data_IF_625327080978
#
_entry.id   IF_625327080978
#
_cell.length_a   1.000
_cell.length_b   1.000
_cell.length_c   1.000
_cell.angle_alpha   90.00
_cell.angle_beta   90.00
_cell.angle_gamma   90.00
#
_symmetry.space_group_name_H-M   'P 1'
#
loop_
_entity.id
_entity.type
_entity.pdbx_description
1 polymer ?
#
# COMPACT_ATOMS: atom_id res chain seq x y z
N UNK A 1 -25.58 -46.69 -0.85
CA UNK A 1 -25.94 -47.94 -1.68
C UNK A 1 -25.11 -47.12 -3.19
N UNK A 2 -24.07 -48.29 -3.58
CA UNK A 2 -23.97 -48.95 -4.45
C UNK A 2 -22.72 -47.93 -5.63
N UNK A 3 -21.63 -47.86 -5.95
CA UNK A 3 -21.21 -48.32 -6.55
C UNK A 3 -21.23 -49.07 -7.99
N UNK A 4 -20.77 -48.50 -9.14
CA UNK A 4 -20.28 -49.36 -10.21
C UNK A 4 -18.71 -48.92 -10.79
N UNK A 5 -17.88 -49.32 -10.66
CA UNK A 5 -16.54 -49.39 -11.89
C UNK A 5 -17.18 -50.53 -12.92
N UNK A 6 -16.73 -49.84 -14.37
CA UNK A 6 -16.30 -50.87 -15.25
C UNK A 6 -15.00 -50.62 -15.72
N UNK A 7 -14.08 -50.95 -15.63
CA UNK A 7 -12.59 -51.60 -16.13
C UNK A 7 -13.69 -52.52 -17.78
N UNK A 8 -12.82 -52.15 -18.98
CA UNK A 8 -13.16 -52.76 -19.95
C UNK A 8 -11.39 -52.89 -20.39
N UNK A 9 -10.69 -54.21 -20.69
CA UNK A 9 -9.46 -54.60 -20.93
C UNK A 9 -9.23 -54.84 -22.15
N UNK A 10 -8.17 -54.85 -22.64
CA UNK A 10 -7.62 -54.54 -24.18
C UNK A 10 -8.10 -56.32 -24.86
N UNK A 11 -7.70 -55.97 -25.94
CA UNK A 11 -7.36 -57.46 -27.32
C UNK A 11 -7.16 -56.68 -28.50
N UNK A 12 -6.54 -56.99 -29.27
CA UNK A 12 -5.66 -57.67 -29.53
C UNK A 12 -5.01 -57.37 -31.35
N UNK A 13 -3.84 -58.28 -31.56
CA UNK A 13 -2.99 -57.77 -32.42
C UNK A 13 -3.85 -58.30 -33.77
N UNK A 14 -3.28 -57.44 -34.86
CA UNK A 14 -2.46 -58.07 -36.16
C UNK A 14 -1.94 -57.34 -37.21
N UNK A 15 -0.88 -56.90 -37.82
CA UNK A 15 -0.18 -57.71 -38.87
C UNK A 15 -1.17 -56.64 -40.15
N UNK A 16 0.01 -56.18 -41.10
CA UNK A 16 -0.34 -55.15 -42.20
C UNK A 16 1.14 -53.88 -42.36
N UNK A 17 2.12 -54.59 -42.77
CA UNK A 17 3.54 -53.80 -43.54
C UNK A 17 2.33 -53.19 -44.64
N UNK A 18 2.55 -51.57 -44.82
CA UNK A 18 2.61 -51.05 -45.92
C UNK A 18 3.44 -49.49 -45.36
N UNK A 19 4.15 -49.22 -46.53
CA UNK A 19 4.78 -47.90 -45.59
C UNK A 19 4.22 -46.82 -45.89
N UNK A 20 4.47 -45.92 -44.82
CA UNK A 20 3.53 -44.65 -44.88
C UNK A 20 4.38 -43.43 -45.96
N UNK A 21 4.58 -43.14 -46.56
CA UNK A 21 4.61 -41.68 -47.44
C UNK A 21 4.77 -40.67 -46.11
N UNK A 22 5.95 -40.09 -46.18
CA UNK A 22 5.85 -39.47 -45.20
C UNK A 22 5.20 -38.30 -45.18
N UNK A 23 4.29 -37.29 -44.62
CA UNK A 23 3.67 -36.26 -44.27
C UNK A 23 4.72 -35.73 -43.24
N UNK A 24 5.65 -34.59 -43.56
CA UNK A 24 6.52 -33.71 -42.74
C UNK A 24 5.47 -33.01 -42.19
N UNK A 25 5.06 -33.18 -40.79
CA UNK A 25 4.56 -32.12 -40.08
C UNK A 25 5.47 -31.36 -39.67
N UNK A 26 5.88 -29.82 -40.63
CA UNK A 26 7.04 -28.88 -39.63
C UNK A 26 6.10 -28.49 -38.74
N UNK A 27 6.49 -29.10 -37.99
CA UNK A 27 6.49 -28.48 -36.49
C UNK A 27 7.27 -26.97 -36.53
N UNK A 28 5.91 -25.96 -36.95
CA UNK A 28 6.97 -24.36 -36.75
C UNK A 28 6.91 -24.23 -35.32
N UNK A 29 8.71 -23.81 -34.92
CA UNK A 29 9.27 -23.71 -33.83
C UNK A 29 9.16 -21.73 -34.32
N UNK A 30 7.97 -21.75 -33.40
CA UNK A 30 7.56 -20.57 -32.94
C UNK A 30 8.76 -19.99 -32.20
N UNK A 31 9.61 -18.65 -33.06
CA UNK A 31 11.04 -18.07 -32.38
C UNK A 31 10.67 -17.68 -31.33
N UNK A 32 10.94 -17.80 -29.91
CA UNK A 32 10.82 -17.00 -28.90
C UNK A 32 10.71 -15.65 -29.03
N UNK A 33 9.48 -14.85 -28.67
CA UNK A 33 9.33 -13.32 -28.85
C UNK A 33 10.55 -12.81 -27.60
N UNK A 34 11.85 -12.00 -28.35
CA UNK A 34 12.96 -11.58 -27.28
C UNK A 34 11.91 -10.13 -26.90
N UNK A 35 11.11 -10.22 -25.62
CA UNK A 35 11.26 -9.49 -25.25
C UNK A 35 12.14 -8.01 -24.72
N UNK A 36 12.70 -7.69 -25.78
CA UNK A 36 13.44 -6.39 -25.74
C UNK A 36 12.32 -5.29 -24.61
N UNK A 37 13.26 -5.25 -23.44
CA UNK A 37 12.79 -4.44 -22.53
C UNK A 37 12.71 -3.13 -23.03
N UNK A 38 12.08 -1.90 -23.54
CA UNK A 38 11.62 -0.65 -23.25
C UNK A 38 12.93 0.30 -22.98
N UNK A 39 13.51 -0.30 -21.37
CA UNK A 39 14.09 0.43 -20.56
C UNK A 39 15.78 0.21 -20.85
N UNK A 40 16.44 -1.08 -21.74
CA UNK A 40 17.47 -1.60 -22.13
C UNK A 40 17.41 -0.38 -23.85
N UNK A 41 16.30 -0.35 -24.11
CA UNK A 41 16.60 0.59 -25.56
C UNK A 41 16.58 1.92 -25.39
N UNK A 42 16.65 2.41 -24.26
CA UNK A 42 16.34 3.76 -23.57
C UNK A 42 17.80 4.20 -23.04
N UNK A 43 18.73 3.46 -22.26
CA UNK A 43 19.77 3.54 -21.99
C UNK A 43 20.56 3.88 -23.18
N UNK A 44 20.85 3.43 -24.50
CA UNK A 44 21.07 3.20 -25.88
C UNK A 44 21.41 5.35 -26.22
N UNK A 45 19.73 5.50 -26.05
CA UNK A 45 19.98 7.16 -26.67
C UNK A 45 20.04 7.69 -25.62
N UNK A 46 20.56 7.59 -24.42
CA UNK A 46 20.53 8.58 -23.47
C UNK A 46 21.63 9.26 -23.22
N UNK A 47 22.86 8.90 -24.04
CA UNK A 47 24.06 9.43 -23.82
C UNK A 47 25.21 9.58 -25.45
N UNK A 48 24.39 9.41 -26.36
CA UNK A 48 25.14 10.14 -27.62
C UNK A 48 25.06 11.57 -27.29
N UNK A 49 25.75 12.19 -26.51
CA UNK A 49 26.35 13.83 -26.73
C UNK A 49 27.08 13.52 -27.58
N UNK A 50 26.82 13.87 -28.90
CA UNK A 50 27.85 13.89 -30.58
C UNK A 50 28.69 15.50 -30.05
N UNK A 51 29.77 15.40 -29.20
CA UNK A 51 30.26 16.42 -29.06
C UNK A 51 30.89 16.51 -30.55
N UNK A 52 31.09 17.64 -31.38
CA UNK A 52 31.89 18.07 -32.13
C UNK A 52 33.12 18.91 -31.41
N UNK A 53 34.44 17.72 -31.51
CA UNK A 53 35.68 17.75 -31.02
C UNK A 53 36.13 18.83 -30.97
N UNK A 54 35.50 20.37 -30.95
CA UNK A 54 36.19 21.18 -30.39
C UNK A 54 36.31 21.44 -28.64
N UNK A 55 37.33 21.25 -27.51
CA UNK A 55 37.37 21.06 -26.83
C UNK A 55 37.06 23.02 -26.32
N UNK A 56 35.72 22.90 -25.78
CA UNK A 56 35.65 23.80 -25.36
C UNK A 56 35.98 23.72 -23.68
N UNK A 57 36.86 24.42 -23.30
CA UNK A 57 36.86 24.80 -21.56
C UNK A 57 35.83 24.24 -21.11
N UNK A 58 35.94 23.60 -19.84
CA UNK A 58 34.62 22.79 -18.90
C UNK A 58 34.01 24.83 -18.50
N UNK A 59 33.05 25.34 -18.69
CA UNK A 59 32.88 26.24 -17.91
C UNK A 59 32.83 25.96 -16.12
N UNK A 60 33.68 26.79 -15.99
CA UNK A 60 33.24 26.40 -14.19
C UNK A 60 31.87 27.51 -14.10
N UNK A 61 31.45 26.41 -13.33
CA UNK A 61 30.57 26.75 -12.69
C UNK A 61 30.64 27.67 -11.66
N UNK A 62 30.84 28.65 -11.37
CA UNK A 62 30.97 29.39 -9.81
C UNK A 62 29.85 29.65 -9.19
N UNK A 63 30.01 28.43 -8.22
CA UNK A 63 29.45 28.25 -6.67
C UNK A 63 29.30 29.14 -5.86
N UNK A 64 30.57 30.50 -6.13
CA UNK A 64 30.18 31.70 -5.22
C UNK A 64 28.93 32.87 -4.62
N UNK A 65 27.87 32.25 -5.86
CA UNK A 65 26.88 33.30 -5.54
C UNK A 65 25.76 33.09 -4.72
N UNK A 66 25.60 31.42 -4.13
CA UNK A 66 25.05 31.40 -3.31
C UNK A 66 24.75 31.57 -2.28
N UNK A 67 24.05 32.53 -1.48
CA UNK A 67 23.53 33.01 -0.39
C UNK A 67 22.22 32.10 0.05
N UNK A 68 22.93 31.19 1.10
CA UNK A 68 21.77 30.50 1.80
C UNK A 68 20.88 31.15 2.89
N UNK A 69 20.21 31.31 2.53
CA UNK A 69 19.02 32.66 3.81
C UNK A 69 18.56 31.56 4.66
N UNK A 70 19.03 31.53 5.79
CA UNK A 70 18.69 30.81 6.71
C UNK A 70 17.73 31.65 7.43
N UNK A 71 16.76 30.94 7.31
CA UNK A 71 15.48 31.87 7.99
C UNK A 71 16.04 31.57 9.48
N UNK A 72 15.75 32.72 10.44
CA UNK A 72 16.03 32.81 11.80
C UNK A 72 15.31 31.57 12.38
N UNK A 73 15.65 30.85 12.90
CA UNK A 73 15.30 29.94 13.83
C UNK A 73 14.06 30.80 15.09
N UNK A 74 12.77 30.56 14.49
CA UNK A 74 11.72 31.37 15.65
C UNK A 74 12.09 30.85 17.19
N UNK A 75 12.60 32.17 17.51
CA UNK A 75 12.77 32.69 18.99
C UNK A 75 11.46 32.11 19.73
N UNK A 76 11.80 30.88 20.36
CA UNK A 76 10.40 30.48 21.54
C UNK A 76 9.68 31.81 22.44
N UNK A 77 8.64 32.12 21.75
CA UNK A 77 7.49 32.55 22.51
C UNK A 77 7.39 32.56 24.01
N UNK A 78 7.93 33.15 24.85
CA UNK A 78 7.41 32.80 26.46
C UNK A 78 6.19 32.49 26.27
N UNK A 79 6.14 31.02 26.81
CA UNK A 79 4.73 30.68 26.92
C UNK A 79 4.59 31.14 28.57
N UNK A 80 3.06 31.77 28.54
CA UNK A 80 2.82 32.27 29.91
C UNK A 80 3.10 31.55 30.97
N UNK A 81 4.10 31.52 32.12
CA UNK A 81 3.92 31.52 33.43
C UNK A 81 2.28 31.02 33.51
N UNK A 82 1.75 29.81 34.04
CA UNK A 82 0.46 29.56 34.39
C UNK A 82 0.58 30.36 35.94
N UNK A 83 0.09 31.14 36.19
CA UNK A 83 -0.51 31.83 37.32
C UNK A 83 -0.99 30.93 37.93
N UNK A 84 -1.28 30.57 39.13
CA UNK A 84 -1.82 29.39 40.03
C UNK A 84 -3.27 30.18 40.27
N UNK A 85 -3.95 29.80 39.15
CA UNK A 85 -5.44 29.96 40.02
C UNK A 85 -6.06 28.79 40.68
N UNK A 86 -5.55 29.56 41.81
CA UNK A 86 -6.86 28.30 42.88
C UNK A 86 -8.37 28.43 42.48
N UNK A 87 -9.09 27.36 41.91
CA UNK A 87 -10.05 27.70 42.09
C UNK A 87 -10.53 26.41 41.43
N UNK A 88 -11.26 25.26 42.03
CA UNK A 88 -12.03 24.43 41.45
C UNK A 88 -11.31 23.14 40.34
N UNK A 89 -10.69 22.33 40.76
CA UNK A 89 -10.47 20.59 40.46
C UNK A 89 -12.43 19.87 40.32
N UNK A 90 -12.92 20.84 39.25
CA UNK A 90 -14.03 19.83 38.68
C UNK A 90 -13.04 19.03 38.15
N UNK A 91 -12.87 17.96 38.40
CA UNK A 91 -12.21 16.60 37.57
C UNK A 91 -13.45 16.39 36.36
N UNK A 92 -13.03 16.80 35.34
CA UNK A 92 -13.81 16.51 34.15
C UNK A 92 -12.76 14.88 33.87
N UNK A 93 -13.48 13.71 34.60
CA UNK A 93 -13.28 12.49 34.31
C UNK A 93 -13.29 12.28 32.97
N UNK A 94 -12.36 12.95 32.39
CA UNK A 94 -12.37 12.03 30.83
C UNK A 94 -12.53 10.71 31.02
N UNK A 95 -14.45 10.42 30.16
CA UNK A 95 -15.28 8.96 29.84
C UNK A 95 -14.14 8.25 29.51
N UNK A 96 -14.10 7.18 29.86
CA UNK A 96 -13.11 5.80 29.29
C UNK A 96 -13.76 5.93 28.03
N UNK A 97 -12.83 5.64 26.83
CA UNK A 97 -13.63 5.81 25.33
C UNK A 97 -14.51 4.53 25.34
N UNK A 98 -15.55 4.99 24.84
CA UNK A 98 -16.77 3.62 24.64
C UNK A 98 -16.19 2.67 23.63
N UNK A 99 -15.44 1.45 24.06
CA UNK A 99 -14.79 0.26 23.14
C UNK A 99 -16.24 -0.11 22.26
N UNK A 100 -15.94 -0.86 20.84
CA UNK A 100 -16.34 -2.01 20.35
C UNK A 100 -16.85 -3.21 21.07
N UNK A 101 -18.97 -3.78 20.66
CA UNK A 101 -19.02 -4.81 21.46
C UNK A 101 -19.65 -5.39 20.56
N UNK A 102 -19.15 -4.82 19.07
CA UNK A 102 -20.48 -5.43 18.41
C UNK A 102 -19.37 -6.36 17.37
N UNK A 103 -20.16 -6.97 16.14
CA UNK A 103 -20.00 -7.94 15.48
C UNK A 103 -19.59 -7.48 14.51
N UNK A 104 -19.09 -8.80 13.21
CA UNK A 104 -18.69 -7.94 12.17
C UNK A 104 -17.72 -8.76 11.79
N UNK A 105 -17.70 -9.16 10.55
CA UNK A 105 -16.11 -9.87 10.08
C UNK A 105 -15.71 -8.25 9.04
N UNK A 106 -14.14 -8.25 8.43
CA UNK A 106 -13.40 -7.06 8.47
C UNK A 106 -14.11 -7.22 7.06
N UNK A 107 -14.75 -8.34 5.96
CA UNK A 107 -15.20 -7.87 4.89
C UNK A 107 -16.61 -7.06 4.82
N UNK A 108 -17.56 -7.44 5.58
CA UNK A 108 -18.67 -6.60 6.41
C UNK A 108 -18.47 -5.03 6.44
N UNK A 109 -17.16 -4.72 7.44
CA UNK A 109 -17.02 -3.73 7.80
C UNK A 109 -15.85 -2.59 6.54
N UNK A 110 -15.22 -3.30 5.76
CA UNK A 110 -14.94 -2.72 4.57
C UNK A 110 -15.84 -2.63 3.52
N UNK A 111 -16.94 -3.20 3.24
CA UNK A 111 -18.38 -2.96 2.56
C UNK A 111 -19.01 -1.60 3.02
N UNK A 112 -19.67 -1.69 4.56
CA UNK A 112 -20.25 -0.86 4.87
C UNK A 112 -19.40 0.42 4.95
N UNK A 113 -17.81 0.65 5.26
CA UNK A 113 -16.95 1.83 4.98
C UNK A 113 -16.99 2.67 3.50
N UNK A 114 -17.69 1.62 2.49
CA UNK A 114 -17.70 1.68 1.29
C UNK A 114 -16.33 1.58 0.61
N UNK A 115 -15.36 0.64 1.03
CA UNK A 115 -14.71 0.20 0.11
C UNK A 115 -14.38 -0.13 -1.04
N UNK A 116 -14.01 -0.11 -1.95
CA UNK A 116 -14.23 -0.84 -3.00
C UNK A 116 -14.05 -2.24 -2.96
N UNK A 117 -14.08 -3.22 -3.03
CA UNK A 117 -13.06 -4.88 -2.95
C UNK A 117 -12.23 -4.78 -3.87
N UNK A 118 -11.51 -4.01 -4.83
CA UNK A 118 -10.77 -4.09 -5.47
C UNK A 118 -9.23 -3.26 -4.40
N UNK A 119 -9.30 -2.61 -3.47
CA UNK A 119 -8.54 -2.03 -2.36
C UNK A 119 -8.23 -2.93 -0.94
N UNK A 120 -9.00 -3.79 -1.03
CA UNK A 120 -9.33 -4.65 -0.13
C UNK A 120 -7.96 -5.07 0.54
N UNK A 121 -7.01 -5.85 -0.42
CA UNK A 121 -5.70 -6.16 -0.11
C UNK A 121 -5.19 -5.14 0.27
N UNK A 122 -4.75 -4.00 0.12
CA UNK A 122 -4.55 -3.13 0.56
C UNK A 122 -4.52 -2.63 1.70
N UNK A 123 -5.97 -2.44 1.95
CA UNK A 123 -6.63 -2.06 3.32
C UNK A 123 -6.33 -3.20 4.23
N UNK A 124 -6.42 -4.69 3.94
CA UNK A 124 -5.86 -5.48 4.71
C UNK A 124 -4.48 -5.43 5.12
N UNK A 125 -3.58 -5.37 4.31
CA UNK A 125 -2.30 -5.36 4.50
C UNK A 125 -1.55 -3.99 5.72
N UNK A 126 -2.56 -2.80 5.56
CA UNK A 126 -2.18 -2.05 6.62
C UNK A 126 -2.89 -2.33 7.82
N UNK A 127 -4.02 -2.25 7.82
CA UNK A 127 -4.91 -2.84 9.44
C UNK A 127 -4.63 -4.20 9.83
N UNK A 128 -3.62 -5.37 9.11
CA UNK A 128 -3.68 -6.43 9.97
C UNK A 128 -2.32 -5.70 10.93
N UNK A 129 -1.15 -4.74 9.72
CA UNK A 129 -0.01 -4.40 11.12
C UNK A 129 -0.11 -3.48 11.74
N UNK A 130 -1.24 -2.63 11.68
CA UNK A 130 -1.67 -1.62 12.53
C UNK A 130 -2.71 -2.03 13.71
N UNK A 131 -3.12 -2.67 13.91
CA UNK A 131 -4.01 -3.29 14.75
C UNK A 131 -4.52 -4.84 15.01
N UNK A 132 -3.88 -5.55 13.83
CA UNK A 132 -4.49 -7.03 13.97
C UNK A 132 -5.94 -7.55 13.55
N UNK A 133 -6.59 -6.30 13.03
CA UNK A 133 -8.02 -6.17 12.83
C UNK A 133 -8.96 -5.96 14.28
N UNK A 134 -7.93 -5.76 15.33
CA UNK A 134 -8.86 -5.22 16.81
C UNK A 134 -9.29 -3.83 16.61
N UNK A 135 -10.64 -3.97 16.95
CA UNK A 135 -11.04 -2.39 16.03
C UNK A 135 -11.22 -1.31 17.65
N UNK A 136 -10.67 -2.08 18.85
CA UNK A 136 -10.46 -2.09 19.88
C UNK A 136 -9.31 -1.57 20.41
N UNK A 137 -8.18 -1.59 19.82
CA UNK A 137 -6.49 -1.21 19.50
C UNK A 137 -6.41 0.31 20.42
N UNK A 138 -5.33 0.24 21.01
CA UNK A 138 -4.96 1.74 21.38
C UNK A 138 -3.89 2.01 21.71
N UNK A 139 -2.91 2.40 21.02
CA UNK A 139 -1.38 2.49 21.81
C UNK A 139 -1.18 3.69 22.67
N UNK A 140 -0.64 2.83 24.03
CA UNK A 140 -0.44 3.19 25.05
C UNK A 140 0.39 4.61 24.90
N UNK A 141 1.38 4.65 23.68
CA UNK A 141 2.64 5.26 23.92
C UNK A 141 1.48 7.12 23.23
N UNK A 142 0.61 6.90 22.42
CA UNK A 142 0.59 8.41 21.38
C UNK A 142 -0.89 8.10 21.53
N UNK A 143 -1.91 7.17 21.82
CA UNK A 143 -3.06 7.61 22.27
C UNK A 143 -3.82 7.11 20.65
N UNK A 144 -3.32 6.33 19.55
CA UNK A 144 -3.28 6.19 18.45
C UNK A 144 -4.62 5.13 18.68
N UNK A 145 -5.86 5.00 17.68
CA UNK A 145 -6.73 4.14 18.10
C UNK A 145 -7.42 3.57 16.69
N UNK A 146 -8.15 1.87 16.93
CA UNK A 146 -9.20 1.60 16.07
C UNK A 146 -7.84 0.44 15.55
N UNK A 147 -8.96 0.29 14.09
CA UNK A 147 -8.33 -0.54 12.76
C UNK A 147 -6.97 0.08 12.49
N UNK A 148 -7.40 1.41 12.21
CA UNK A 148 -6.13 2.00 11.84
C UNK A 148 -5.21 2.96 12.21
N UNK A 149 -4.98 2.84 13.42
CA UNK A 149 -4.34 3.26 14.42
C UNK A 149 -4.39 5.16 14.48
N UNK A 150 -5.44 5.93 13.96
CA UNK A 150 -5.78 6.96 13.66
C UNK A 150 -5.60 7.70 15.16
N UNK A 151 -5.16 8.78 14.74
CA UNK A 151 -4.08 9.64 15.49
C UNK A 151 -4.16 11.28 15.28
N UNK A 152 -4.27 12.44 16.20
CA UNK A 152 -5.16 11.55 17.27
C UNK A 152 -6.70 10.68 17.08
N UNK A 153 -6.97 9.99 18.23
CA UNK A 153 -8.20 9.15 18.00
C UNK A 153 -9.61 10.33 17.85
N UNK A 154 -9.47 11.31 17.99
CA UNK A 154 -10.62 12.02 17.65
C UNK A 154 -10.63 12.88 16.27
N UNK A 155 -9.79 12.47 15.74
CA UNK A 155 -10.29 12.66 14.35
C UNK A 155 -11.09 12.11 13.59
N UNK A 156 -11.46 10.49 14.28
CA UNK A 156 -12.27 9.67 13.14
C UNK A 156 -13.85 10.16 13.65
N UNK A 157 -14.93 10.92 12.87
CA UNK A 157 -16.08 11.33 13.00
C UNK A 157 -16.94 10.06 13.42
N UNK A 158 -17.47 10.38 14.76
CA UNK A 158 -18.47 9.05 15.61
C UNK A 158 -17.41 8.80 16.87
N UNK A 159 -17.46 6.63 16.52
CA UNK A 159 -16.20 6.78 17.23
C UNK A 159 -15.09 6.05 16.80
N UNK A 160 -13.32 6.52 16.92
CA UNK A 160 -12.72 5.82 17.06
C UNK A 160 -12.09 4.18 17.19
N UNK A 161 -13.58 3.82 17.76
CA UNK A 161 -13.31 2.15 17.69
C UNK A 161 -14.39 1.44 17.54
N UNK A 162 -15.14 2.02 16.84
CA UNK A 162 -16.49 1.94 15.38
C UNK A 162 -15.53 1.28 14.11
N UNK A 163 -15.33 0.29 14.14
CA UNK A 163 -14.52 -0.16 12.48
C UNK A 163 -15.04 0.28 11.49
N UNK A 164 -16.77 0.91 11.08
CA UNK A 164 -16.85 1.59 9.81
C UNK A 164 -16.41 2.65 10.27
N UNK A 165 -16.77 3.42 11.20
CA UNK A 165 -16.06 5.10 11.03
C UNK A 165 -15.05 4.93 11.00
N UNK A 166 -14.09 3.90 11.36
CA UNK A 166 -12.68 3.90 11.55
C UNK A 166 -11.93 3.61 10.27
N UNK A 167 -12.63 2.95 9.25
CA UNK A 167 -12.44 2.43 8.23
C UNK A 167 -13.29 3.70 7.14
N UNK A 168 -14.20 4.53 7.29
CA UNK A 168 -14.72 5.72 6.46
C UNK A 168 -13.74 6.41 6.60
N UNK A 169 -13.32 7.08 7.89
CA UNK A 169 -11.86 7.50 7.82
C UNK A 169 -11.18 7.65 7.41
N UNK A 170 -10.63 6.41 7.14
CA UNK A 170 -9.17 5.55 7.00
C UNK A 170 -9.11 5.93 5.24
N UNK A 171 -10.40 5.63 4.72
CA UNK A 171 -10.48 5.89 3.42
C UNK A 171 -10.66 7.05 2.61
N UNK A 172 -11.14 7.84 3.31
CA UNK A 172 -10.78 9.39 3.12
C UNK A 172 -9.66 9.82 3.38
N UNK A 173 -9.02 9.45 4.59
CA UNK A 173 -7.32 9.66 4.70
C UNK A 173 -6.67 9.21 3.59
N UNK A 174 -6.65 8.13 3.25
CA UNK A 174 -5.81 7.48 2.04
C UNK A 174 -5.97 7.76 0.25
N UNK A 175 -7.12 8.02 0.11
CA UNK A 175 -7.24 8.97 -0.58
C UNK A 175 -6.70 10.74 -0.89
N UNK A 176 -6.78 11.05 0.14
CA UNK A 176 -6.98 12.32 0.61
C UNK A 176 -5.23 12.75 1.01
N UNK A 177 -4.56 11.83 1.08
CA UNK A 177 -3.30 12.06 1.45
C UNK A 177 -2.04 11.21 0.44
N UNK A 178 -2.68 10.43 0.18
CA UNK A 178 -1.75 9.37 -1.26
C UNK A 178 -2.43 9.33 -2.30
N UNK A 179 -3.49 9.73 -2.28
CA UNK A 179 -4.68 9.58 -3.89
C UNK A 179 -5.38 7.89 -4.19
N UNK A 180 -4.72 7.44 -3.30
CA UNK A 180 -5.31 5.97 -3.39
C UNK A 180 -4.74 4.95 -2.10
N UNK A 181 -5.39 3.71 -2.01
CA UNK A 181 -4.96 2.83 -1.36
C UNK A 181 -3.87 1.95 -1.74
N UNK A 182 -3.78 1.71 -3.25
CA UNK A 182 -2.53 1.27 -3.39
C UNK A 182 -1.14 2.45 -3.06
N UNK A 183 -1.39 3.42 -3.03
CA UNK A 183 -0.63 4.40 -2.87
C UNK A 183 0.01 4.57 -1.33
N UNK A 184 -1.44 4.44 -0.63
CA UNK A 184 -0.69 4.52 1.06
C UNK A 184 -0.17 2.80 1.49
N UNK A 185 -0.64 2.35 0.68
CA UNK A 185 0.09 0.76 0.54
C UNK A 185 1.58 1.07 0.44
N UNK A 186 2.14 1.55 -0.92
CA UNK A 186 3.42 1.98 -0.99
C UNK A 186 4.58 2.75 -0.05
N UNK A 187 3.49 3.27 0.33
CA UNK A 187 3.73 4.28 1.33
C UNK A 187 4.72 3.72 2.28
N UNK A 188 3.65 3.14 3.04
CA UNK A 188 3.41 2.39 4.16
C UNK A 188 4.72 1.23 4.20
N UNK A 189 4.63 -0.07 3.09
CA UNK A 189 5.56 -1.24 2.87
C UNK A 189 7.08 -0.20 3.15
N UNK A 190 7.30 1.09 2.70
CA UNK A 190 8.55 1.47 2.66
C UNK A 190 8.96 2.30 3.72
N UNK A 191 7.84 2.74 4.53
CA UNK A 191 7.61 3.66 5.61
C UNK A 191 7.56 2.98 7.00
N UNK A 192 6.88 1.76 7.04
CA UNK A 192 6.45 1.47 8.41
C UNK A 192 5.15 2.17 9.26
N UNK A 193 4.86 3.55 8.31
CA UNK A 193 3.49 4.15 9.38
C UNK A 193 2.94 5.25 8.11
N UNK A 194 1.68 5.29 8.29
CA UNK A 194 0.50 5.81 7.22
C UNK A 194 0.11 7.42 7.78
#
# INVERSE_FOLDING_TARGET
VSSVFAAVAALGMAGGALAPLGTALAVAQEKPVEVVSLWAESRGDAQALSGDGTATTPAQLDRSGFTVYVAPKPTPTPTPTPTPVEGESTGTSRAAPVLYSGGGSSADWLSAAGIPESDWGYVDYIVSRESSWNPNATNASSGACGLVQAYPCSKVPGSGYDPVDNLTWANGYAVGRYGSWSEAYAFWSSNHWW
#
